data_IF_537532186194
#
_entry.id   IF_537532186194
#
_cell.length_a   1.000
_cell.length_b   1.000
_cell.length_c   1.000
_cell.angle_alpha   90.00
_cell.angle_beta   90.00
_cell.angle_gamma   90.00
#
_symmetry.space_group_name_H-M   'P 1'
#
loop_
_entity.id
_entity.type
_entity.pdbx_description
1 polymer ?
#
# COMPACT_ATOMS: atom_id res chain seq x y z
N UNK A 1 -23.77 2.34 -52.33
CA UNK A 1 -22.46 3.58 -52.37
C UNK A 1 -22.28 2.63 -50.77
N UNK A 2 -21.97 1.73 -50.51
CA UNK A 2 -21.15 0.93 -48.72
C UNK A 2 -20.69 2.63 -47.79
N UNK A 3 -21.22 2.69 -46.66
CA UNK A 3 -21.16 3.53 -45.83
C UNK A 3 -20.28 2.66 -44.37
N UNK A 4 -18.86 3.50 -45.10
CA UNK A 4 -17.69 2.16 -44.44
C UNK A 4 -16.65 3.07 -44.13
N UNK A 5 -16.79 4.27 -42.89
CA UNK A 5 -15.99 5.16 -42.07
C UNK A 5 -16.75 5.00 -41.01
N UNK A 6 -15.73 4.23 -39.73
CA UNK A 6 -16.31 3.99 -38.82
C UNK A 6 -16.95 5.40 -37.65
N UNK A 7 -17.72 4.35 -37.47
CA UNK A 7 -18.43 5.18 -36.07
C UNK A 7 -17.35 4.55 -34.60
N UNK A 8 -16.66 5.33 -35.04
CA UNK A 8 -15.83 5.09 -33.73
C UNK A 8 -16.48 5.22 -31.95
N UNK A 9 -17.05 3.84 -31.21
CA UNK A 9 -17.53 4.11 -30.38
C UNK A 9 -16.70 5.20 -29.36
N UNK A 10 -17.35 6.49 -28.89
CA UNK A 10 -17.06 6.89 -27.99
C UNK A 10 -17.25 6.01 -26.53
N UNK A 11 -16.59 5.88 -26.17
CA UNK A 11 -16.74 5.40 -24.74
C UNK A 11 -17.31 5.85 -23.53
N UNK A 12 -18.18 5.23 -23.04
CA UNK A 12 -19.38 5.89 -22.17
C UNK A 12 -18.42 6.97 -21.27
N UNK A 13 -18.80 7.79 -20.06
CA UNK A 13 -18.68 7.81 -18.91
C UNK A 13 -18.17 7.10 -18.01
N UNK A 14 -18.80 6.17 -17.94
CA UNK A 14 -18.36 4.70 -16.96
C UNK A 14 -17.74 3.86 -17.62
N UNK A 15 -17.42 3.74 -18.68
CA UNK A 15 -16.28 3.51 -19.33
C UNK A 15 -14.99 3.85 -18.98
N UNK A 16 -14.91 5.35 -19.01
CA UNK A 16 -13.76 5.81 -19.05
C UNK A 16 -13.23 5.93 -17.38
N UNK A 17 -14.08 5.72 -16.63
CA UNK A 17 -13.97 5.76 -15.32
C UNK A 17 -13.93 4.38 -15.08
N UNK A 18 -13.98 3.43 -15.77
CA UNK A 18 -13.80 2.09 -15.10
C UNK A 18 -12.59 1.84 -15.90
N UNK A 19 -12.06 2.61 -17.18
CA UNK A 19 -10.53 2.03 -17.17
C UNK A 19 -9.35 3.09 -16.89
N UNK A 20 -9.81 3.97 -15.83
CA UNK A 20 -8.99 4.85 -15.34
C UNK A 20 -8.60 4.36 -14.31
N UNK A 21 -9.87 3.67 -13.11
CA UNK A 21 -9.60 3.14 -11.67
C UNK A 21 -8.85 1.59 -12.61
N UNK A 22 -8.68 0.91 -13.95
CA UNK A 22 -7.94 -0.12 -13.81
C UNK A 22 -6.84 -0.11 -14.52
N UNK A 23 -6.09 1.20 -14.65
CA UNK A 23 -5.08 1.81 -15.42
C UNK A 23 -4.73 2.17 -13.86
N UNK A 24 -4.99 2.92 -13.04
CA UNK A 24 -4.50 3.36 -11.69
C UNK A 24 -3.86 2.00 -10.73
N UNK A 25 -5.12 0.78 -11.03
CA UNK A 25 -4.64 -0.33 -9.94
C UNK A 25 -3.32 -0.68 -10.72
N UNK A 26 -3.16 -1.01 -12.30
CA UNK A 26 -1.80 -1.44 -12.82
C UNK A 26 -0.82 -0.71 -12.12
N UNK A 27 -0.66 0.54 -12.61
CA UNK A 27 0.29 1.68 -12.27
C UNK A 27 1.00 1.09 -10.83
N UNK A 28 -0.29 1.60 -9.72
CA UNK A 28 -0.07 0.91 -8.01
C UNK A 28 0.68 -0.57 -8.01
N UNK A 29 0.32 -1.36 -8.33
CA UNK A 29 0.93 -2.93 -8.77
C UNK A 29 2.56 -2.28 -9.29
N UNK A 30 2.72 -1.72 -10.62
CA UNK A 30 4.23 -1.56 -11.23
C UNK A 30 4.75 -0.33 -9.84
N UNK A 31 3.89 0.11 -9.41
CA UNK A 31 5.38 1.16 -8.20
C UNK A 31 5.25 -0.11 -7.44
N UNK A 32 4.60 -0.66 -6.44
CA UNK A 32 4.55 -1.50 -5.99
C UNK A 32 5.85 -2.93 -5.28
N UNK A 33 6.07 -3.36 -6.96
CA UNK A 33 6.76 -4.08 -7.65
C UNK A 33 8.08 -3.72 -7.69
N UNK A 34 8.42 -2.57 -8.11
CA UNK A 34 9.30 -1.18 -8.40
C UNK A 34 9.71 -1.29 -6.51
N UNK A 35 8.93 -1.07 -5.52
CA UNK A 35 9.64 -0.68 -4.14
C UNK A 35 10.50 -2.21 -3.79
N UNK A 36 9.75 -2.97 -4.00
CA UNK A 36 10.00 -4.53 -3.71
C UNK A 36 11.12 -4.77 -4.52
N UNK A 37 11.61 -4.58 -5.52
CA UNK A 37 13.02 -4.42 -5.81
C UNK A 37 13.87 -3.77 -5.57
N UNK A 38 14.07 -2.21 -5.05
CA UNK A 38 14.63 -1.84 -4.49
C UNK A 38 14.91 -2.31 -2.99
N UNK A 39 14.14 -2.27 -2.52
CA UNK A 39 14.23 -2.94 -0.92
C UNK A 39 15.23 -4.04 -1.21
N UNK A 40 14.96 -5.07 -1.94
CA UNK A 40 15.18 -6.25 -1.99
C UNK A 40 17.63 -6.09 -2.47
N UNK A 41 17.47 -4.96 -3.04
CA UNK A 41 18.46 -4.23 -3.50
C UNK A 41 19.00 -3.21 -2.53
N UNK A 42 18.68 -2.54 -1.63
CA UNK A 42 18.73 -2.39 -0.14
C UNK A 42 19.55 -3.28 0.68
N UNK A 43 18.33 -4.31 0.72
CA UNK A 43 18.87 -5.62 1.72
C UNK A 43 20.01 -5.80 1.32
N UNK A 44 20.53 -6.77 0.18
CA UNK A 44 21.86 -6.90 -0.05
C UNK A 44 22.51 -6.08 -0.31
N UNK A 45 22.82 -4.63 -0.38
CA UNK A 45 23.85 -3.67 -0.18
C UNK A 45 24.37 -3.44 1.85
N UNK A 46 23.08 -3.86 2.54
CA UNK A 46 23.18 -4.07 3.88
C UNK A 46 24.00 -5.06 4.26
N UNK A 47 23.84 -6.40 3.66
CA UNK A 47 24.31 -6.98 3.84
C UNK A 47 26.08 -6.99 3.28
N UNK A 48 26.41 -6.74 2.37
CA UNK A 48 27.17 -6.17 1.89
C UNK A 48 28.63 -5.25 2.93
N UNK A 49 27.66 -4.06 3.62
CA UNK A 49 28.29 -3.12 4.46
C UNK A 49 28.56 -4.49 5.58
N UNK A 50 27.30 -4.67 6.27
CA UNK A 50 27.93 -5.48 7.45
C UNK A 50 29.35 -6.39 7.49
N UNK A 51 29.11 -6.67 6.09
CA UNK A 51 30.41 -8.10 5.85
C UNK A 51 31.93 -7.15 5.77
N UNK A 52 32.18 -5.99 4.87
CA UNK A 52 33.05 -5.14 5.17
C UNK A 52 33.49 -4.94 6.53
N UNK A 53 32.26 -4.16 7.29
CA UNK A 53 32.06 -3.69 8.83
C UNK A 53 33.04 -4.86 9.66
N UNK A 54 32.80 -5.96 9.57
CA UNK A 54 33.31 -7.04 10.43
C UNK A 54 34.71 -6.83 9.83
N UNK A 55 35.07 -7.20 8.38
CA UNK A 55 36.38 -7.06 8.11
C UNK A 55 37.41 -5.89 8.55
N UNK A 56 36.86 -4.53 8.78
CA UNK A 56 37.27 -3.43 9.23
C UNK A 56 37.69 -3.54 11.03
N UNK A 57 36.49 -4.15 11.29
CA UNK A 57 36.66 -4.52 13.30
C UNK A 57 37.69 -4.98 13.39
N UNK A 58 38.02 -6.56 12.24
CA UNK A 58 38.70 -7.37 12.47
C UNK A 58 40.39 -7.20 12.20
N UNK A 59 40.58 -5.93 11.55
CA UNK A 59 41.46 -5.72 11.04
C UNK A 59 42.49 -4.81 11.94
N UNK A 60 43.92 -5.35 12.23
CA UNK A 60 44.35 -4.35 13.45
C UNK A 60 45.28 -3.07 12.94
N UNK A 61 45.35 -2.54 11.70
CA UNK A 61 46.01 -1.76 11.03
C UNK A 61 45.07 -1.04 10.57
N UNK A 62 45.45 0.40 10.48
CA UNK A 62 45.14 1.43 9.95
C UNK A 62 44.67 1.34 8.13
N UNK A 63 46.09 1.51 7.68
CA UNK A 63 46.46 1.60 6.86
C UNK A 63 45.84 0.02 5.99
N UNK A 64 45.58 -1.01 6.49
CA UNK A 64 45.06 -1.84 6.11
C UNK A 64 43.17 -1.78 5.91
N UNK A 65 42.97 -0.96 7.02
CA UNK A 65 41.24 -0.92 6.57
C UNK A 65 40.95 0.23 5.42
N UNK A 66 41.64 0.88 5.06
CA UNK A 66 41.75 2.28 4.15
C UNK A 66 40.60 1.52 2.93
N UNK A 67 41.17 0.44 1.61
CA UNK A 67 40.69 0.15 1.30
C UNK A 67 39.59 -0.35 1.09
N UNK A 68 39.06 -0.78 2.81
CA UNK A 68 37.71 -1.97 2.70
C UNK A 68 37.04 -0.54 3.44
N UNK A 69 37.58 0.88 4.10
CA UNK A 69 36.54 2.30 4.06
C UNK A 69 35.77 2.44 2.66
N UNK A 70 37.17 2.37 1.90
CA UNK A 70 36.73 2.76 0.40
C UNK A 70 35.37 2.44 -0.14
N UNK A 71 35.54 0.91 -0.32
CA UNK A 71 34.93 0.29 -0.68
C UNK A 71 33.33 0.38 0.20
N UNK A 72 33.27 0.32 1.61
CA UNK A 72 32.32 0.68 2.10
C UNK A 72 31.27 2.08 1.28
N UNK A 73 32.54 3.37 1.59
CA UNK A 73 31.57 4.19 1.04
C UNK A 73 31.11 4.36 -0.29
N UNK A 74 31.41 3.72 -0.97
CA UNK A 74 31.05 3.32 -2.50
C UNK A 74 29.60 2.36 -2.30
N UNK A 75 29.41 1.38 -1.36
CA UNK A 75 28.26 0.72 -1.45
C UNK A 75 27.50 1.85 -0.57
N UNK A 76 27.63 2.37 0.49
CA UNK A 76 26.77 3.19 1.43
C UNK A 76 26.07 4.46 0.30
N UNK A 77 26.85 5.32 -0.63
CA UNK A 77 26.07 5.70 -1.44
C UNK A 77 25.22 5.36 -2.64
N UNK A 78 25.66 3.96 -3.08
CA UNK A 78 24.85 3.60 -3.47
C UNK A 78 23.60 2.90 -2.95
N UNK A 79 23.56 2.81 -1.57
CA UNK A 79 22.05 2.27 -0.93
C UNK A 79 21.74 4.06 -0.57
N UNK A 80 21.93 4.79 -0.61
CA UNK A 80 21.20 6.03 -0.14
C UNK A 80 20.78 6.49 -1.05
N UNK A 81 21.29 6.32 -2.50
CA UNK A 81 20.87 6.69 -3.64
C UNK A 81 19.48 5.65 -4.13
N UNK A 82 19.45 4.59 -3.87
CA UNK A 82 18.49 3.85 -4.09
C UNK A 82 17.33 3.86 -2.61
N UNK A 83 17.87 3.99 -1.58
CA UNK A 83 16.93 4.70 -0.36
C UNK A 83 15.99 5.58 -0.89
N UNK A 84 16.62 6.62 -1.41
CA UNK A 84 15.78 8.03 -2.10
C UNK A 84 14.99 7.83 -3.59
N UNK A 85 15.17 6.72 -3.53
CA UNK A 85 14.10 6.45 -5.42
C UNK A 85 13.25 5.43 -4.42
N UNK A 86 13.80 4.48 -3.18
CA UNK A 86 12.68 4.02 -3.11
C UNK A 86 11.40 4.91 -1.83
N UNK A 87 12.26 6.06 -1.16
CA UNK A 87 11.03 7.09 -0.57
C UNK A 87 10.08 7.82 -1.41
N UNK A 88 10.73 8.15 -2.61
CA UNK A 88 10.31 8.99 -3.59
C UNK A 88 8.86 8.15 -4.59
N UNK A 89 9.36 6.94 -4.38
CA UNK A 89 8.03 5.73 -4.78
C UNK A 89 6.96 5.42 -4.01
N UNK A 90 7.72 5.88 -3.00
CA UNK A 90 6.31 5.34 -1.68
C UNK A 90 5.49 6.34 -1.71
N UNK A 91 6.49 7.53 -1.69
CA UNK A 91 5.41 9.09 -1.58
C UNK A 91 4.75 9.02 -2.65
N UNK A 92 4.21 8.91 -4.00
CA UNK A 92 4.09 8.85 -5.19
C UNK A 92 2.88 7.63 -5.25
N UNK A 93 3.15 6.09 -4.41
CA UNK A 93 2.33 5.60 -4.16
C UNK A 93 1.05 6.00 -3.32
N UNK A 94 1.57 6.39 -2.34
CA UNK A 94 0.45 7.12 -1.40
C UNK A 94 0.01 8.28 -1.70
N UNK A 95 -0.11 9.32 -2.81
CA UNK A 95 -0.27 10.18 -3.39
C UNK A 95 -1.59 9.70 -4.11
N UNK A 96 -1.18 8.36 -4.95
CA UNK A 96 -1.95 7.45 -5.71
C UNK A 96 -2.96 6.90 -5.19
N UNK A 97 -2.65 6.44 -3.31
CA UNK A 97 -3.89 5.87 -2.87
C UNK A 97 -5.32 6.78 -2.42
N UNK A 98 -4.36 8.00 -2.26
CA UNK A 98 -5.62 9.08 -1.81
C UNK A 98 -6.46 9.35 -2.87
N UNK A 99 -5.81 9.97 -4.48
CA UNK A 99 -6.38 9.98 -5.75
C UNK A 99 -6.83 8.79 -5.65
N UNK A 100 -7.25 7.65 -5.90
CA UNK A 100 -8.14 6.56 -5.81
C UNK A 100 -9.61 6.57 -4.66
N UNK A 101 -8.99 6.99 -3.44
CA UNK A 101 -10.09 7.06 -2.32
C UNK A 101 -10.99 8.12 -2.48
N UNK A 102 -9.82 9.06 -3.44
CA UNK A 102 -11.53 10.41 -3.95
C UNK A 102 -12.53 9.64 -4.77
N UNK A 103 -11.40 9.41 -5.62
CA UNK A 103 -12.42 8.64 -7.02
C UNK A 103 -13.27 7.50 -6.41
N UNK A 104 -12.84 6.54 -5.86
CA UNK A 104 -13.87 5.82 -4.90
C UNK A 104 -15.16 6.60 -4.23
N UNK A 105 -14.85 7.93 -3.77
CA UNK A 105 -15.49 8.12 -2.60
C UNK A 105 -17.22 9.20 -3.91
N UNK A 106 -16.01 10.19 -5.03
CA UNK A 106 -16.86 9.94 -6.55
C UNK A 106 -17.81 9.32 -6.62
N UNK A 107 -17.61 8.21 -7.48
CA UNK A 107 -18.27 7.22 -7.52
C UNK A 107 -19.46 6.88 -6.62
N UNK A 108 -19.13 6.48 -5.34
CA UNK A 108 -20.03 6.01 -4.69
C UNK A 108 -21.27 7.36 -4.76
N UNK A 109 -20.87 8.77 -4.61
CA UNK A 109 -21.60 9.66 -4.50
C UNK A 109 -22.43 9.83 -6.08
N UNK A 110 -22.24 9.45 -6.52
CA UNK A 110 -22.19 9.60 -8.41
C UNK A 110 -23.46 8.77 -8.32
N UNK A 111 -23.48 7.44 -7.86
CA UNK A 111 -24.18 6.38 -7.92
C UNK A 111 -25.37 5.95 -6.77
N UNK A 112 -25.07 7.30 -5.84
CA UNK A 112 -26.47 7.48 -4.48
C UNK A 112 -27.68 8.80 -5.46
N UNK A 113 -26.55 9.75 -6.47
CA UNK A 113 -27.23 10.25 -7.08
C UNK A 113 -27.65 10.08 -8.30
N UNK A 114 -27.45 9.34 -8.56
CA UNK A 114 -28.68 8.16 -10.07
C UNK A 114 -29.79 7.77 -9.20
N UNK A 115 -29.60 7.08 -8.52
CA UNK A 115 -30.60 6.43 -7.33
C UNK A 115 -31.57 7.18 -7.05
N UNK A 116 -31.15 8.38 -6.70
CA UNK A 116 -31.91 9.35 -6.24
C UNK A 116 -33.25 10.00 -7.48
N UNK A 117 -31.61 10.43 -8.41
CA UNK A 117 -32.83 11.00 -9.33
C UNK A 117 -33.15 9.99 -9.94
N UNK A 118 -33.61 8.88 -10.28
CA UNK A 118 -34.49 7.49 -10.61
C UNK A 118 -35.51 7.73 -9.95
N UNK A 119 -35.31 7.59 -8.46
CA UNK A 119 -36.51 7.66 -7.30
C UNK A 119 -37.24 8.89 -7.69
N UNK A 120 -36.45 10.19 -8.13
CA UNK A 120 -37.38 11.31 -8.10
C UNK A 120 -37.81 11.34 -9.45
N UNK A 121 -38.12 10.52 -10.72
CA UNK A 121 -38.67 10.48 -11.83
C UNK A 121 -39.39 9.74 -11.40
N UNK A 122 -39.84 8.50 -10.77
CA UNK A 122 -40.59 7.68 -10.25
C UNK A 122 -41.44 8.09 -9.41
N UNK A 123 -41.03 9.24 -8.24
CA UNK A 123 -41.82 10.35 -7.73
C UNK A 123 -42.77 11.16 -7.98
N UNK A 124 -42.12 11.69 -9.32
CA UNK A 124 -42.68 12.49 -10.42
C UNK A 124 -43.49 12.42 -11.30
N UNK A 125 -43.55 10.66 -11.88
CA UNK A 125 -44.24 10.13 -12.47
C UNK A 125 -45.72 9.90 -11.62
N UNK A 126 -45.72 9.98 -9.95
CA UNK A 126 -46.52 8.75 -8.98
C UNK A 126 -47.25 10.43 -8.40
N UNK A 127 -46.63 11.45 -8.39
CA UNK A 127 -46.86 13.17 -7.72
C UNK A 127 -46.80 14.34 -8.02
N UNK A 128 -46.69 14.48 -9.26
CA UNK A 128 -46.68 15.60 -10.12
C UNK A 128 -46.78 16.67 -9.81
N UNK A 129 -45.67 17.47 -9.52
CA UNK A 129 -45.41 18.88 -9.24
C UNK A 129 -44.43 19.20 -8.04
N UNK A 130 -43.02 18.54 -8.06
CA UNK A 130 -42.06 18.96 -7.54
C UNK A 130 -40.82 19.88 -8.83
N UNK A 131 -40.15 20.71 -8.26
CA UNK A 131 -39.59 21.52 -8.57
C UNK A 131 -38.39 21.50 -8.86
N UNK A 132 -38.46 21.17 -10.28
CA UNK A 132 -37.50 21.06 -11.69
C UNK A 132 -36.15 21.73 -11.68
N UNK A 133 -35.94 22.88 -11.53
CA UNK A 133 -35.30 23.62 -12.11
C UNK A 133 -33.86 23.68 -10.87
N UNK A 134 -34.47 23.88 -9.08
CA UNK A 134 -32.97 23.70 -8.69
C UNK A 134 -32.66 22.21 -8.44
N UNK A 135 -33.07 21.17 -9.38
CA UNK A 135 -32.35 20.15 -9.37
C UNK A 135 -31.49 19.53 -10.59
N UNK A 136 -31.60 20.81 -11.38
CA UNK A 136 -30.76 20.98 -12.42
C UNK A 136 -29.79 21.80 -12.43
N UNK A 137 -29.82 23.34 -11.35
CA UNK A 137 -29.22 24.02 -10.79
C UNK A 137 -28.02 22.78 -10.32
N UNK A 138 -27.93 21.82 -9.48
CA UNK A 138 -26.96 20.85 -8.43
C UNK A 138 -26.55 19.78 -10.03
N UNK A 139 -27.18 19.80 -10.58
CA UNK A 139 -26.39 18.56 -11.87
C UNK A 139 -25.54 19.55 -12.66
N UNK A 140 -25.66 20.84 -12.50
CA UNK A 140 -24.68 21.23 -13.52
C UNK A 140 -23.69 21.78 -12.72
N UNK A 141 -23.83 21.85 -11.36
CA UNK A 141 -22.93 22.47 -10.73
C UNK A 141 -22.02 21.01 -10.18
N UNK A 142 -22.50 20.30 -10.03
CA UNK A 142 -21.32 18.47 -10.25
C UNK A 142 -20.80 18.45 -11.00
N UNK A 143 -21.14 18.82 -12.46
CA UNK A 143 -20.27 18.53 -13.50
C UNK A 143 -19.08 19.25 -13.41
N UNK A 144 -19.39 20.72 -13.11
CA UNK A 144 -18.49 21.44 -13.01
C UNK A 144 -17.77 21.05 -12.05
N UNK A 145 -17.95 20.92 -11.00
CA UNK A 145 -17.11 20.32 -9.85
C UNK A 145 -16.19 18.92 -10.30
N UNK A 146 -16.24 18.20 -11.16
CA UNK A 146 -15.93 17.18 -11.93
C UNK A 146 -14.79 17.54 -12.51
N UNK A 147 -15.13 18.73 -13.51
CA UNK A 147 -14.18 19.21 -14.68
C UNK A 147 -12.98 20.16 -13.73
N UNK A 148 -12.95 20.32 -12.99
CA UNK A 148 -12.47 21.49 -11.98
C UNK A 148 -11.12 20.13 -11.32
N UNK A 149 -11.98 18.98 -10.89
CA UNK A 149 -11.09 18.02 -10.35
C UNK A 149 -9.83 17.83 -11.04
N UNK A 150 -10.37 17.62 -12.75
CA UNK A 150 -9.40 16.94 -13.49
C UNK A 150 -8.43 18.35 -13.75
N UNK A 151 -8.68 19.60 -13.99
CA UNK A 151 -7.71 20.54 -13.90
C UNK A 151 -7.01 20.75 -12.79
N UNK A 152 -7.23 20.19 -11.33
CA UNK A 152 -6.18 20.21 -10.32
C UNK A 152 -5.31 19.23 -10.29
N UNK A 153 -5.58 18.19 -10.67
CA UNK A 153 -4.49 17.01 -11.19
C UNK A 153 -3.63 17.46 -11.91
N UNK A 154 -3.70 18.04 -12.81
CA UNK A 154 -2.34 18.67 -13.90
C UNK A 154 -1.74 20.06 -13.08
N UNK A 155 -1.97 20.88 -12.34
CA UNK A 155 -1.59 21.65 -11.56
C UNK A 155 -1.16 20.74 -10.43
N UNK A 156 -1.09 19.88 -9.72
CA UNK A 156 -0.30 18.99 -9.08
C UNK A 156 0.77 18.54 -9.40
N UNK A 157 0.55 18.20 -11.03
CA UNK A 157 1.66 17.35 -11.60
C UNK A 157 2.55 18.41 -12.02
N UNK A 158 2.15 19.18 -12.07
CA UNK A 158 3.40 20.24 -12.82
C UNK A 158 4.35 21.13 -11.63
N UNK A 159 3.57 20.99 -10.24
CA UNK A 159 4.61 21.40 -8.63
C UNK A 159 5.43 20.49 -8.12
N UNK A 160 5.98 19.48 -8.73
CA UNK A 160 6.86 18.44 -8.15
C UNK A 160 8.48 18.98 -8.98
N UNK A 161 9.24 20.22 -7.52
CA UNK A 161 10.54 20.44 -8.20
C UNK A 161 11.26 19.69 -7.32
N UNK A 162 11.75 18.22 -7.31
CA UNK A 162 12.54 17.66 -6.24
C UNK A 162 14.04 17.03 -7.49
N UNK A 163 14.60 17.91 -8.29
CA UNK A 163 16.27 17.34 -7.92
C UNK A 163 16.91 18.14 -7.72
N UNK A 164 17.68 18.17 -6.37
CA UNK A 164 18.74 18.94 -6.30
C UNK A 164 19.26 18.06 -4.89
N UNK A 165 20.75 18.19 -4.98
CA UNK A 165 21.34 17.86 -4.17
C UNK A 165 21.34 16.65 -3.24
N UNK A 166 22.34 15.40 -3.70
CA UNK A 166 22.73 14.32 -3.37
C UNK A 166 24.44 14.78 -3.65
N UNK A 167 24.56 15.51 -2.32
CA UNK A 167 25.61 15.23 -2.09
C UNK A 167 27.20 14.30 -1.49
N UNK A 168 28.61 14.53 -1.78
CA UNK A 168 29.26 13.31 -1.86
C UNK A 168 29.36 13.01 -0.18
N UNK A 169 28.31 11.68 0.50
CA UNK A 169 28.86 11.49 1.84
C UNK A 169 30.73 11.41 1.99
N UNK A 170 30.97 12.34 3.27
CA UNK A 170 31.91 12.30 3.79
C UNK A 170 32.36 10.96 4.56
N UNK A 171 33.71 10.52 5.40
CA UNK A 171 34.28 9.38 5.84
C UNK A 171 33.83 9.59 7.15
N UNK A 172 33.32 10.70 7.71
CA UNK A 172 32.85 10.87 8.83
C UNK A 172 31.48 10.17 9.21
N UNK A 173 30.49 10.81 8.31
CA UNK A 173 29.75 9.85 7.85
C UNK A 173 29.00 8.44 7.89
N UNK A 174 30.21 7.91 6.91
CA UNK A 174 30.38 6.92 6.68
C UNK A 174 30.74 5.87 8.32
N UNK A 175 31.31 6.46 9.35
CA UNK A 175 31.42 5.74 10.71
C UNK A 175 29.91 5.77 11.75
N UNK A 176 29.32 6.85 11.43
CA UNK A 176 28.21 6.95 12.15
C UNK A 176 27.18 5.80 11.27
N UNK A 177 26.81 5.66 9.86
CA UNK A 177 26.33 4.89 9.59
C UNK A 177 26.78 3.21 9.56
N UNK A 178 28.04 3.30 9.46
CA UNK A 178 28.49 1.69 9.83
C UNK A 178 27.85 1.30 11.47
N UNK A 179 27.97 2.40 12.41
CA UNK A 179 27.63 2.01 13.67
C UNK A 179 26.30 1.90 13.91
N UNK A 180 25.35 2.37 12.90
CA UNK A 180 24.09 2.66 13.19
C UNK A 180 23.54 0.75 12.94
N UNK A 181 24.20 0.77 11.37
CA UNK A 181 24.42 -1.02 10.84
C UNK A 181 24.53 -1.85 11.91
N UNK A 182 25.42 -1.89 12.76
CA UNK A 182 25.99 -2.58 13.69
C UNK A 182 25.02 -3.16 15.16
N UNK A 183 24.35 -1.83 15.29
CA UNK A 183 23.14 -1.33 16.33
C UNK A 183 21.80 -2.22 16.04
N UNK A 184 21.51 -2.41 14.13
CA UNK A 184 20.79 -2.50 13.95
C UNK A 184 20.97 -4.49 14.45
N UNK A 185 21.98 -5.17 13.67
CA UNK A 185 22.26 -6.14 14.19
C UNK A 185 22.27 -6.97 16.09
N UNK A 186 22.36 -5.56 16.60
CA UNK A 186 22.45 -6.36 18.39
C UNK A 186 20.80 -6.16 18.36
N UNK A 187 19.67 -5.41 18.12
CA UNK A 187 18.48 -5.70 18.23
C UNK A 187 17.59 -7.01 17.44
N UNK A 188 17.96 -7.02 16.28
CA UNK A 188 17.78 -8.75 15.34
C UNK A 188 18.59 -9.85 16.58
N UNK A 189 19.82 -9.58 16.82
CA UNK A 189 20.04 -10.56 17.75
C UNK A 189 19.60 -10.83 18.66
N UNK A 190 18.90 -10.08 19.50
CA UNK A 190 18.67 -9.73 20.76
C UNK A 190 17.41 -10.17 20.90
N UNK A 191 16.37 -9.93 20.39
CA UNK A 191 14.82 -9.87 19.93
C UNK A 191 15.10 -12.20 19.93
N UNK A 192 15.74 -12.40 19.27
CA UNK A 192 15.66 -13.97 19.33
C UNK A 192 16.24 -14.68 20.19
N UNK A 193 17.52 -14.22 20.91
CA UNK A 193 17.96 -14.78 22.04
C UNK A 193 17.06 -14.77 23.13
N UNK A 194 16.36 -13.41 23.44
CA UNK A 194 15.44 -13.19 24.57
C UNK A 194 14.19 -13.87 24.56
N UNK A 195 13.76 -14.17 23.70
CA UNK A 195 12.49 -15.18 23.07
C UNK A 195 12.94 -16.68 23.47
N UNK A 196 14.29 -17.12 23.31
CA UNK A 196 14.54 -18.60 23.46
C UNK A 196 14.63 -18.85 24.66
N UNK A 197 15.37 -17.72 25.67
CA UNK A 197 15.70 -17.97 26.82
C UNK A 197 14.26 -18.09 28.06
N UNK A 198 13.28 -17.25 27.51
CA UNK A 198 12.68 -17.03 28.63
C UNK A 198 11.23 -17.88 28.23
N UNK A 199 11.23 -18.76 26.92
CA UNK A 199 10.59 -19.91 26.72
C UNK A 199 10.87 -21.07 26.83
N UNK A 200 11.29 -21.27 27.36
CA UNK A 200 12.19 -22.68 27.83
C UNK A 200 11.68 -23.03 29.55
N UNK A 201 10.33 -23.04 29.80
CA UNK A 201 10.20 -23.94 30.42
C UNK A 201 9.67 -25.29 30.12
N UNK A 202 9.42 -26.01 30.34
CA UNK A 202 9.99 -27.90 29.80
C UNK A 202 8.43 -27.51 29.01
N UNK A 203 8.87 -28.18 27.76
CA UNK A 203 7.74 -28.26 26.73
C UNK A 203 6.64 -28.93 27.21
N UNK A 204 5.16 -28.37 27.04
CA UNK A 204 3.93 -29.24 27.35
C UNK A 204 3.79 -30.51 26.85
N UNK A 205 4.28 -30.98 25.82
CA UNK A 205 4.64 -32.52 25.44
C UNK A 205 5.24 -33.42 26.54
N UNK A 206 6.25 -33.36 27.20
CA UNK A 206 7.18 -34.21 28.31
C UNK A 206 6.34 -34.44 29.41
N UNK A 207 5.33 -33.32 30.21
CA UNK A 207 4.47 -33.50 31.15
C UNK A 207 3.37 -34.78 30.40
N UNK A 208 3.40 -35.89 31.07
CA UNK A 208 1.91 -36.53 31.07
C UNK A 208 0.91 -36.47 31.42
N UNK A 209 0.16 -35.28 30.90
CA UNK A 209 -1.27 -35.07 30.81
C UNK A 209 -1.45 -35.24 29.45
N UNK A 210 -2.21 -36.83 29.08
CA UNK A 210 -3.30 -37.09 28.06
C UNK A 210 -4.61 -35.55 28.19
N UNK A 211 -4.10 -35.30 26.42
CA UNK A 211 -5.64 -34.48 26.27
C UNK A 211 -6.63 -34.82 26.50
N UNK A 212 -7.50 -33.95 27.37
CA UNK A 212 -8.58 -35.07 27.93
C UNK A 212 -9.75 -34.11 26.42
N UNK A 213 -9.93 -34.95 25.38
CA UNK A 213 -11.12 -34.58 24.17
C UNK A 213 -12.13 -34.87 25.00
N UNK A 214 -12.97 -33.43 25.06
CA UNK A 214 -14.08 -32.89 25.45
C UNK A 214 -15.15 -33.81 24.87
N UNK A 215 -15.68 -35.11 24.70
CA UNK A 215 -16.97 -36.20 24.08
C UNK A 215 -18.02 -35.38 25.15
N UNK A 216 -18.86 -33.96 24.86
CA UNK A 216 -19.71 -33.62 25.14
C UNK A 216 -20.48 -34.42 24.30
N UNK A 217 -21.64 -35.08 24.63
CA UNK A 217 -22.50 -35.62 23.91
C UNK A 217 -23.95 -34.96 23.87
N UNK A 218 -24.19 -34.33 22.71
CA UNK A 218 -25.43 -33.01 22.52
C UNK A 218 -26.26 -33.43 23.54
N UNK A 219 -26.93 -32.15 24.59
CA UNK A 219 -27.98 -32.29 25.20
C UNK A 219 -29.06 -32.50 24.79
N UNK A 220 -30.00 -33.57 25.74
CA UNK A 220 -31.16 -33.39 24.95
C UNK A 220 -32.20 -32.42 24.80
N UNK A 221 -31.95 -31.07 25.89
CA UNK A 221 -32.18 -29.65 25.25
C UNK A 221 -32.13 -29.26 23.62
N UNK A 222 -31.05 -29.76 23.16
CA UNK A 222 -31.17 -28.87 21.48
C UNK A 222 -31.77 -30.22 20.64
N UNK A 223 -32.00 -31.15 21.02
CA UNK A 223 -33.13 -32.52 20.24
C UNK A 223 -34.61 -32.02 19.97
N UNK A 224 -34.75 -31.62 21.00
CA UNK A 224 -36.01 -31.67 21.16
C UNK A 224 -36.87 -29.57 20.50
N UNK A 225 -35.67 -29.40 20.33
CA UNK A 225 -35.83 -27.28 19.72
C UNK A 225 -35.92 -27.93 18.33
N UNK A 226 -35.01 -29.35 17.51
CA UNK A 226 -34.77 -29.35 15.93
C UNK A 226 -36.31 -30.61 16.05
N UNK A 227 -37.23 -31.30 17.02
CA UNK A 227 -38.17 -31.37 16.28
C UNK A 227 -39.68 -30.99 15.84
N UNK A 228 -39.41 -29.54 17.00
CA UNK A 228 -40.36 -28.82 16.59
C UNK A 228 -40.34 -27.82 15.62
N UNK A 229 -39.16 -28.07 15.10
CA UNK A 229 -39.24 -26.49 13.61
C UNK A 229 -39.31 -27.51 12.55
N UNK A 230 -39.37 -28.81 12.42
CA UNK A 230 -39.77 -29.72 11.51
C UNK A 230 -41.39 -30.11 11.16
N UNK A 231 -42.11 -29.76 12.62
CA UNK A 231 -43.34 -30.03 12.37
C UNK A 231 -44.16 -28.65 12.30
N UNK A 232 -43.82 -27.33 12.04
CA UNK A 232 -43.76 -26.19 11.56
C UNK A 232 -44.27 -25.91 10.00
N UNK A 233 -43.92 -26.58 8.59
CA UNK A 233 -44.18 -26.81 7.39
C UNK A 233 -45.30 -27.63 7.00
#
# INVERSE_FOLDING_TARGET
MNRLFGYGNKKSHDQLLQESNQAMNQAQQGLQSRVSQLDTQISQLNFQLQTIQRKISSSKSSLGQRPLRQQALKLLNKRKQLQGMRDSLDSQSWSMTQAQLTSDNLQNTMVTVNALKQTNKALKAQYGKINLDKLQDMQDEMLDLIEQGDELQDMLASASPMGEDLDEIDESELDAELDALAEEDFTAGMEDANSILESNGPASYLGGAVPQFIDEEPSTEDAEAAKKLESAQ
#
